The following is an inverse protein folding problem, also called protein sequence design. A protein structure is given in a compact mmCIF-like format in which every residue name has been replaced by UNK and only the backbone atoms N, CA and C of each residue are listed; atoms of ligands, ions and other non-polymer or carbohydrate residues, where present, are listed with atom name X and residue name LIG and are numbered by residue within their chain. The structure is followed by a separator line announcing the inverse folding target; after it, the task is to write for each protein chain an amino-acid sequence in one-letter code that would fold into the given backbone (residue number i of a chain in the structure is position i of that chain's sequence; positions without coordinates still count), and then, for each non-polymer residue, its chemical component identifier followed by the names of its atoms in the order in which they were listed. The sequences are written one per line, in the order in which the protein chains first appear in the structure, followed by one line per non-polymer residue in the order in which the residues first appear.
data_IF_276864505000
#
_entry.id   IF_276864505000
#
_cell.length_a   1.000
_cell.length_b   1.000
_cell.length_c   1.000
_cell.angle_alpha   90.00
_cell.angle_beta   90.00
_cell.angle_gamma   90.00
#
_symmetry.space_group_name_H-M   'P 1'
#
loop_
_entity.id
_entity.type
_entity.pdbx_description
1 polymer ?
#
# COMPACT_ATOMS: atom_id res chain seq x y z
N UNK A 1 6.62 -12.43 16.04
CA UNK A 1 7.51 -12.07 15.29
C UNK A 1 8.52 -13.49 15.69
N UNK A 2 9.50 -13.82 15.39
CA UNK A 2 10.56 -14.59 16.18
C UNK A 2 12.20 -13.59 15.20
N UNK A 3 12.23 -12.28 16.55
CA UNK A 3 13.45 -11.42 15.53
C UNK A 3 14.67 -12.48 16.18
N UNK A 4 15.00 -12.96 17.43
CA UNK A 4 16.05 -14.02 17.71
C UNK A 4 16.59 -14.71 17.07
N UNK A 5 15.77 -14.96 15.92
CA UNK A 5 15.94 -16.46 14.75
C UNK A 5 16.23 -16.11 13.69
N UNK A 6 15.50 -15.11 13.48
CA UNK A 6 15.13 -14.71 12.11
C UNK A 6 16.08 -13.44 11.23
N UNK A 7 16.53 -13.68 10.70
CA UNK A 7 17.89 -12.49 10.03
C UNK A 7 16.74 -11.69 9.22
N UNK A 8 16.97 -10.23 10.27
CA UNK A 8 16.63 -9.20 9.24
C UNK A 8 16.81 -9.22 7.97
N UNK A 9 17.78 -9.43 7.28
CA UNK A 9 18.08 -9.06 6.03
C UNK A 9 17.58 -10.17 5.07
N UNK A 10 17.16 -11.44 5.20
CA UNK A 10 16.87 -12.46 4.70
C UNK A 10 14.93 -11.73 4.63
N UNK A 11 14.19 -11.09 5.69
CA UNK A 11 13.37 -10.61 5.56
C UNK A 11 13.01 -9.07 4.51
N UNK A 12 14.26 -8.58 4.75
CA UNK A 12 13.99 -7.58 3.60
C UNK A 12 14.80 -7.64 2.33
N UNK A 13 15.19 -9.05 1.89
CA UNK A 13 16.03 -9.12 0.68
C UNK A 13 17.08 -8.62 0.44
N UNK A 14 17.72 -8.56 1.46
CA UNK A 14 19.18 -8.17 1.56
C UNK A 14 20.31 -8.90 1.62
N UNK A 15 21.69 -8.59 1.47
CA UNK A 15 22.37 -10.50 1.59
C UNK A 15 22.15 -10.57 2.73
N UNK A 16 22.24 -12.24 2.68
CA UNK A 16 22.20 -12.88 3.90
C UNK A 16 22.74 -14.39 2.99
N UNK A 17 23.07 -15.65 4.32
CA UNK A 17 23.06 -17.12 4.29
C UNK A 17 21.97 -17.64 3.65
N UNK A 18 20.83 -16.57 3.33
CA UNK A 18 19.50 -17.54 3.28
C UNK A 18 19.13 -18.39 4.12
N UNK A 19 17.98 -19.62 4.02
CA UNK A 19 17.93 -20.89 4.43
C UNK A 19 17.75 -22.11 3.24
N UNK A 20 18.30 -23.29 3.80
CA UNK A 20 17.80 -24.54 3.08
C UNK A 20 16.86 -25.18 3.84
N UNK A 21 15.75 -25.86 2.99
CA UNK A 21 14.84 -26.71 3.40
C UNK A 21 15.49 -27.88 3.28
N UNK A 22 15.96 -28.75 3.89
CA UNK A 22 16.12 -30.35 4.02
C UNK A 22 15.03 -31.00 3.39
N UNK A 23 14.09 -30.70 3.59
CA UNK A 23 12.77 -31.50 2.91
C UNK A 23 13.00 -31.32 1.64
N UNK A 24 12.68 -30.01 1.05
CA UNK A 24 12.67 -29.73 -0.60
C UNK A 24 13.90 -29.89 -1.34
N UNK A 25 15.12 -29.73 -0.62
CA UNK A 25 16.44 -29.90 -0.67
C UNK A 25 16.78 -28.77 -1.89
N UNK A 26 15.67 -27.36 -1.06
CA UNK A 26 15.78 -26.11 -1.87
C UNK A 26 16.49 -25.22 -0.86
N UNK A 27 16.82 -23.78 -1.61
CA UNK A 27 17.72 -22.82 -1.26
C UNK A 27 16.75 -21.48 -1.32
N UNK A 28 16.44 -20.75 -0.32
CA UNK A 28 15.96 -19.59 -0.51
C UNK A 28 16.76 -18.12 0.26
N UNK A 29 16.74 -17.54 -0.97
CA UNK A 29 17.75 -16.23 -0.21
C UNK A 29 17.04 -15.36 0.05
N UNK A 30 15.51 -15.21 0.56
CA UNK A 30 14.50 -14.16 0.97
C UNK A 30 13.62 -15.05 1.23
N UNK A 31 12.60 -14.18 2.63
CA UNK A 31 11.92 -14.99 3.52
C UNK A 31 10.39 -15.12 2.59
N UNK A 32 10.41 -14.00 1.48
CA UNK A 32 8.75 -14.09 0.49
C UNK A 32 9.08 -14.86 -0.32
N UNK A 33 9.75 -15.70 -1.24
CA UNK A 33 9.82 -16.73 -1.92
C UNK A 33 9.60 -17.92 -0.76
N UNK A 34 9.99 -18.46 0.12
CA UNK A 34 9.73 -18.83 1.34
C UNK A 34 8.22 -18.99 1.30
N UNK A 35 7.85 -18.40 2.03
CA UNK A 35 6.22 -17.81 2.12
C UNK A 35 5.87 -18.37 1.34
N UNK A 36 5.93 -17.94 -0.18
CA UNK A 36 5.43 -18.44 -1.29
C UNK A 36 5.29 -19.59 -1.50
N UNK A 37 6.33 -20.14 -1.50
CA UNK A 37 6.46 -21.83 -1.87
C UNK A 37 6.09 -22.49 -0.95
N UNK A 38 5.65 -22.03 0.63
CA UNK A 38 4.85 -22.86 1.38
C UNK A 38 3.57 -22.95 1.54
N UNK A 39 3.04 -21.74 0.86
CA UNK A 39 1.60 -21.57 1.17
C UNK A 39 1.41 -22.75 -0.76
N UNK A 40 2.13 -22.71 -1.65
CA UNK A 40 1.93 -23.81 -3.11
C UNK A 40 2.12 -24.97 -2.03
N UNK A 41 3.21 -25.79 -1.39
CA UNK A 41 3.30 -26.79 -0.53
C UNK A 41 1.75 -27.19 0.39
N UNK A 42 0.92 -26.35 0.92
CA UNK A 42 -0.22 -26.35 1.42
C UNK A 42 -1.19 -26.74 0.50
N UNK A 43 -1.45 -25.91 -0.39
CA UNK A 43 -2.45 -26.09 -1.33
C UNK A 43 -2.10 -27.61 -2.20
N UNK A 44 -0.84 -28.10 -2.60
CA UNK A 44 -0.98 -29.30 -3.00
C UNK A 44 -0.95 -30.44 -2.39
N UNK A 45 -0.84 -29.90 -0.62
CA UNK A 45 -1.31 -31.11 0.20
C UNK A 45 -2.77 -31.22 0.10
N UNK A 46 -3.44 -30.17 -0.24
CA UNK A 46 -5.00 -29.84 -0.19
C UNK A 46 -5.55 -30.50 -1.63
N UNK A 47 -4.93 -30.75 -2.29
CA UNK A 47 -5.01 -31.17 -3.92
C UNK A 47 -5.35 -30.57 -4.60
N UNK A 48 -5.01 -29.23 -4.36
CA UNK A 48 -5.08 -27.79 -5.22
C UNK A 48 -3.57 -27.65 -6.52
N UNK A 49 -2.96 -28.60 -6.55
CA UNK A 49 -1.84 -29.11 -7.55
C UNK A 49 -2.02 -27.95 -8.30
N UNK A 50 -2.71 -27.16 -9.21
CA UNK A 50 -2.66 -26.04 -10.55
C UNK A 50 -3.27 -24.79 -9.63
N UNK A 51 -3.30 -24.76 -8.50
CA UNK A 51 -3.83 -22.98 -8.10
C UNK A 51 -2.69 -22.36 -7.94
N UNK A 52 -3.17 -20.83 -8.21
CA UNK A 52 -2.24 -19.96 -8.42
C UNK A 52 -2.08 -19.62 -7.28
N UNK A 53 -0.74 -19.09 -6.40
CA UNK A 53 -0.28 -18.35 -5.69
C UNK A 53 -0.54 -16.86 -6.34
N UNK A 54 -1.07 -15.79 -5.34
CA UNK A 54 -0.91 -14.27 -5.94
C UNK A 54 -0.89 -13.85 -4.28
N UNK A 55 -0.24 -13.15 -4.13
CA UNK A 55 0.59 -11.93 -2.84
C UNK A 55 -0.79 -11.27 -3.04
N UNK A 56 -1.77 -11.19 -1.47
CA UNK A 56 -2.98 -10.14 -1.65
C UNK A 56 -2.05 -8.69 -1.59
N UNK A 57 -1.52 -9.01 -0.21
CA UNK A 57 -0.74 -7.55 0.74
C UNK A 57 0.80 -8.57 1.01
N UNK A 58 1.61 -7.24 0.89
CA UNK A 58 2.80 -7.20 1.70
C UNK A 58 3.36 -5.82 1.66
N UNK A 59 4.50 -5.53 2.63
CA UNK A 59 4.89 -4.70 2.40
C UNK A 59 5.58 -4.28 4.01
N UNK A 60 6.06 -3.25 4.37
CA UNK A 60 7.11 -3.21 5.64
C UNK A 60 6.87 -1.32 6.16
N UNK A 61 6.21 -1.44 7.70
CA UNK A 61 5.88 -0.72 8.37
C UNK A 61 7.15 0.65 8.43
N UNK A 62 6.67 2.03 8.09
CA UNK A 62 7.69 2.94 8.66
C UNK A 62 7.72 3.25 9.49
N UNK A 63 7.06 3.31 10.45
CA UNK A 63 7.52 3.78 11.81
C UNK A 63 6.47 2.57 12.69
N UNK A 64 6.83 2.30 13.56
CA UNK A 64 6.05 1.44 14.88
C UNK A 64 6.64 2.31 16.14
N UNK A 65 5.50 1.47 17.15
CA UNK A 65 5.38 1.68 18.75
C UNK A 65 7.24 1.01 19.07
N UNK A 66 7.44 1.11 20.46
CA UNK A 66 9.19 1.40 21.06
C UNK A 66 9.57 -0.04 20.92
N UNK A 67 8.70 -1.13 21.23
CA UNK A 67 8.76 -2.80 20.98
C UNK A 67 8.88 -3.19 19.30
N UNK A 68 8.61 -2.16 18.30
CA UNK A 68 8.52 -2.38 17.16
C UNK A 68 10.01 -2.06 16.22
N UNK A 69 10.95 -2.89 16.70
CA UNK A 69 11.90 -2.15 16.47
C UNK A 69 12.74 -2.34 15.03
N UNK A 70 11.59 -3.72 13.95
CA UNK A 70 11.91 -4.07 13.07
C UNK A 70 11.12 -1.92 11.88
N UNK A 71 10.09 -2.08 12.34
CA UNK A 71 9.59 -0.54 11.67
C UNK A 71 10.30 0.88 11.53
N UNK A 72 11.04 0.38 10.31
CA UNK A 72 11.77 1.91 10.18
C UNK A 72 11.11 2.44 8.96
N UNK A 73 12.17 4.10 8.26
CA UNK A 73 12.37 4.25 7.32
C UNK A 73 12.97 3.28 6.56
N UNK A 74 13.97 3.46 6.84
CA UNK A 74 15.21 2.67 6.45
C UNK A 74 14.62 1.33 5.42
N UNK A 75 13.93 0.46 7.18
CA UNK A 75 13.88 -0.88 6.28
C UNK A 75 12.25 -0.62 5.52
N UNK A 76 11.52 -0.12 5.49
CA UNK A 76 10.30 0.08 4.90
C UNK A 76 10.71 0.09 3.32
N UNK A 77 11.44 1.41 3.38
CA UNK A 77 12.44 1.62 1.90
C UNK A 77 13.38 0.57 1.05
N UNK A 78 13.58 -0.24 2.18
CA UNK A 78 14.86 -1.72 0.95
C UNK A 78 13.79 -2.35 1.00
N UNK A 79 12.76 -2.99 2.13
CA UNK A 79 11.83 -4.07 1.78
C UNK A 79 11.45 -3.85 0.20
N UNK A 80 10.42 -2.37 0.27
CA UNK A 80 9.57 -1.78 -0.69
C UNK A 80 10.43 -1.73 -2.32
N UNK A 81 11.43 -1.29 -1.99
CA UNK A 81 12.42 -1.09 -3.54
C UNK A 81 12.84 -2.47 -4.11
N UNK A 82 13.63 -3.49 -3.00
CA UNK A 82 14.04 -4.36 -3.33
C UNK A 82 12.92 -5.37 -3.46
N UNK A 83 11.55 -5.62 -3.04
CA UNK A 83 10.40 -5.96 -3.83
C UNK A 83 10.10 -5.81 -5.00
N UNK A 84 9.93 -4.65 -5.54
CA UNK A 84 10.00 -4.42 -6.39
C UNK A 84 11.05 -4.46 -7.59
N UNK A 85 12.13 -4.53 -7.15
CA UNK A 85 13.39 -5.46 -7.99
C UNK A 85 13.08 -6.64 -7.94
N UNK A 86 12.75 -7.79 -7.43
CA UNK A 86 12.35 -8.91 -7.26
C UNK A 86 10.93 -9.25 -8.04
N UNK A 87 10.42 -8.42 -8.39
CA UNK A 87 8.94 -8.74 -9.10
C UNK A 87 9.52 -8.47 -10.78
N UNK A 88 10.10 -7.25 -11.02
CA UNK A 88 10.17 -6.68 -12.02
C UNK A 88 11.16 -7.72 -12.87
N UNK A 89 12.20 -9.20 -12.31
CA UNK A 89 12.80 -10.03 -12.68
C UNK A 89 11.84 -10.80 -13.40
N UNK A 90 9.98 -10.83 -12.90
CA UNK A 90 9.64 -12.02 -13.65
C UNK A 90 10.22 -13.07 -13.71
N UNK A 91 10.25 -13.65 -12.47
CA UNK A 91 11.20 -15.24 -12.02
C UNK A 91 10.01 -15.72 -11.07
N UNK A 92 9.58 -16.66 -11.28
CA UNK A 92 9.06 -17.70 -10.02
C UNK A 92 10.49 -17.49 -9.10
N UNK A 93 9.49 -18.66 -8.07
CA UNK A 93 9.94 -18.85 -6.67
C UNK A 93 11.32 -20.17 -6.99
N UNK A 94 12.06 -20.60 -6.15
CA UNK A 94 12.55 -21.74 -6.02
C UNK A 94 11.61 -23.15 -6.26
N UNK A 95 10.90 -23.43 -5.69
CA UNK A 95 9.85 -24.24 -5.97
C UNK A 95 8.88 -24.34 -7.34
N UNK A 96 8.56 -22.97 -7.95
CA UNK A 96 7.99 -22.85 -8.93
C UNK A 96 8.64 -22.03 -9.96
N UNK A 97 9.78 -22.34 -10.57
CA UNK A 97 10.59 -20.86 -11.09
C UNK A 97 9.85 -21.00 -12.60
N UNK A 98 9.23 -21.47 -12.98
CA UNK A 98 8.11 -20.87 -14.06
C UNK A 98 7.01 -20.34 -14.02
N UNK A 99 6.74 -20.03 -12.68
CA UNK A 99 5.69 -19.50 -12.76
C UNK A 99 5.72 -18.38 -12.13
N UNK A 100 5.27 -17.41 -12.57
CA UNK A 100 5.59 -15.60 -12.42
C UNK A 100 5.29 -14.78 -11.33
N UNK A 101 5.61 -14.45 -10.04
CA UNK A 101 5.66 -14.10 -8.82
C UNK A 101 4.41 -12.77 -9.02
N UNK A 102 3.72 -12.89 -8.77
CA UNK A 102 2.80 -11.75 -8.08
C UNK A 102 2.74 -11.18 -7.04
N UNK A 103 2.29 -10.19 -7.01
CA UNK A 103 2.29 -9.15 -5.25
C UNK A 103 1.22 -8.02 -5.55
N UNK A 104 0.95 -7.56 -4.73
CA UNK A 104 0.55 -6.03 -4.38
C UNK A 104 0.95 -5.58 -2.79
N UNK A 105 1.44 -4.09 -3.17
CA UNK A 105 2.01 -3.69 -2.15
C UNK A 105 1.04 -3.39 -1.18
N UNK A 106 1.22 -3.32 -0.02
CA UNK A 106 0.35 -3.13 1.00
C UNK A 106 1.21 -1.64 1.87
N UNK A 107 0.88 -0.63 1.41
CA UNK A 107 -0.35 0.32 1.17
C UNK A 107 -0.07 1.15 0.58
N UNK A 108 -1.29 2.07 -0.33
CA UNK A 108 -0.90 2.92 -1.27
C UNK A 108 -0.45 4.04 -0.24
N UNK A 109 -1.67 4.75 0.99
CA UNK A 109 -1.34 5.68 2.10
C UNK A 109 -0.98 5.43 3.61
N UNK A 110 -0.61 6.17 3.83
CA UNK A 110 -0.83 6.16 5.59
C UNK A 110 -2.17 5.87 5.91
N UNK A 111 -2.56 5.44 6.71
CA UNK A 111 -4.12 5.04 7.34
C UNK A 111 -3.93 5.21 8.65
N UNK A 112 -4.43 6.75 8.71
CA UNK A 112 -4.52 7.41 10.17
C UNK A 112 -5.30 6.79 11.04
N UNK A 113 -6.58 6.20 10.80
CA UNK A 113 -7.30 5.45 11.30
C UNK A 113 -7.63 4.05 11.83
N UNK A 114 -6.03 3.24 11.41
CA UNK A 114 -5.99 1.74 11.36
C UNK A 114 -5.79 2.02 12.93
N UNK A 115 -6.71 0.53 13.74
CA UNK A 115 -6.92 0.55 14.91
C UNK A 115 -5.04 -0.38 15.44
N UNK A 116 -5.08 -0.24 16.55
CA UNK A 116 -3.13 -1.41 16.92
C UNK A 116 -2.58 -0.27 17.00
N UNK A 117 -1.32 -1.32 16.66
CA UNK A 117 0.10 -0.83 17.16
C UNK A 117 0.39 0.54 15.97
N UNK A 118 1.27 1.39 16.43
CA UNK A 118 1.93 2.30 15.12
C UNK A 118 1.96 2.00 14.01
N UNK A 119 2.74 0.47 13.97
CA UNK A 119 3.26 0.73 12.72
C UNK A 119 1.74 0.50 11.25
N UNK A 120 0.43 -0.42 12.12
CA UNK A 120 -0.50 -0.10 11.44
C UNK A 120 -1.19 0.79 10.29
N UNK A 121 -0.35 1.90 11.07
CA UNK A 121 -0.84 3.53 10.85
C UNK A 121 -0.13 3.81 9.39
N UNK A 122 1.17 3.30 8.97
CA UNK A 122 2.70 3.88 8.61
C UNK A 122 3.04 2.86 7.39
N UNK A 123 2.28 1.93 7.00
CA UNK A 123 2.47 0.87 5.72
C UNK A 123 2.56 1.63 4.48
N UNK A 124 1.91 3.33 4.58
CA UNK A 124 1.72 4.00 3.03
C UNK A 124 3.28 4.04 2.46
N UNK A 125 3.09 3.69 1.44
CA UNK A 125 4.40 4.41 0.28
C UNK A 125 4.20 6.06 -0.06
N UNK A 126 2.82 6.27 0.19
CA UNK A 126 2.57 7.70 0.18
C UNK A 126 2.00 7.91 1.81
N UNK A 127 2.00 9.52 1.98
CA UNK A 127 1.22 10.20 3.20
C UNK A 127 0.13 10.75 2.72
N UNK A 128 -0.93 11.33 3.76
CA UNK A 128 -2.25 11.13 2.51
C UNK A 128 -2.05 12.44 2.39
N UNK A 129 -1.48 13.51 1.96
CA UNK A 129 -1.35 14.27 1.37
C UNK A 129 -0.74 13.96 -0.07
N UNK A 130 -0.72 12.75 -0.47
CA UNK A 130 -0.23 12.51 -2.14
C UNK A 130 1.56 12.54 -2.18
N UNK A 131 2.19 12.92 -0.73
CA UNK A 131 3.84 13.18 -0.88
C UNK A 131 4.03 12.18 -0.58
N UNK A 132 5.62 11.62 -1.12
CA UNK A 132 5.69 10.11 -0.71
C UNK A 132 6.57 10.04 0.41
N UNK A 133 6.34 9.06 1.67
CA UNK A 133 6.80 8.11 3.10
C UNK A 133 8.09 8.10 2.42
N UNK A 134 8.22 7.69 1.39
CA UNK A 134 9.80 7.16 1.30
C UNK A 134 10.08 6.73 -0.16
N UNK A 135 11.59 7.17 -0.51
CA UNK A 135 11.56 7.31 -2.11
C UNK A 135 11.84 5.30 -2.73
N UNK A 136 11.07 5.00 -3.52
CA UNK A 136 11.46 3.68 -4.16
C UNK A 136 11.33 3.79 -5.12
N UNK A 137 11.53 5.12 -5.92
CA UNK A 137 11.19 5.00 -7.30
C UNK A 137 9.97 5.66 -8.06
N UNK A 138 9.38 5.90 -7.33
CA UNK A 138 7.88 6.25 -7.85
C UNK A 138 7.98 7.74 -7.00
N UNK A 139 7.12 8.74 -8.28
CA UNK A 139 7.15 10.01 -8.07
C UNK A 139 6.21 10.15 -7.18
N UNK A 140 6.04 11.23 -6.50
CA UNK A 140 4.66 11.88 -5.67
C UNK A 140 3.64 11.68 -6.55
N UNK A 141 2.59 11.58 -5.98
CA UNK A 141 1.22 12.07 -6.54
C UNK A 141 1.13 13.70 -6.63
N UNK A 142 0.75 13.69 -7.92
CA UNK A 142 0.35 14.82 -8.42
C UNK A 142 -1.14 14.96 -7.62
N UNK A 143 -1.03 16.55 -7.28
CA UNK A 143 -2.88 16.75 -6.73
C UNK A 143 -3.38 16.65 -8.10
N UNK A 144 -4.46 15.53 -8.15
CA UNK A 144 -5.51 16.12 -9.76
C UNK A 144 -6.01 17.41 -9.17
N UNK A 145 -5.28 18.27 -10.25
CA UNK A 145 -6.41 19.33 -10.62
C UNK A 145 -7.49 19.16 -11.06
N UNK A 146 -8.28 18.17 -10.32
CA UNK A 146 -9.65 19.20 -9.99
C UNK A 146 -9.91 20.29 -10.17
N UNK A 147 -9.77 20.50 -11.46
CA UNK A 147 -10.14 21.99 -11.97
C UNK A 147 -11.66 22.31 -10.93
N UNK A 148 -10.88 23.55 -9.67
CA UNK A 148 -12.06 24.49 -8.82
C UNK A 148 -12.80 24.55 -10.10
N UNK A 149 -13.72 23.92 -10.58
CA UNK A 149 -15.25 24.53 -10.56
C UNK A 149 -15.24 26.01 -9.75
N UNK A 150 -14.73 26.76 -10.41
CA UNK A 150 -14.81 28.11 -10.35
C UNK A 150 -16.55 28.34 -10.41
N UNK A 151 -17.20 27.80 -9.76
CA UNK A 151 -18.86 28.66 -9.20
C UNK A 151 -18.28 30.37 -8.83
N UNK A 152 -17.68 30.77 -10.27
CA UNK A 152 -17.35 32.15 -10.39
C UNK A 152 -18.93 32.88 -9.54
N UNK A 153 -18.04 33.89 -8.34
CA UNK A 153 -18.96 34.73 -8.23
C UNK A 153 -20.64 35.11 -8.87
N UNK A 154 -21.70 34.13 -8.07
CA UNK A 154 -22.80 34.69 -8.23
C UNK A 154 -23.97 34.49 -7.36
N UNK A 155 -23.40 34.04 -6.09
CA UNK A 155 -24.33 34.03 -4.54
C UNK A 155 -24.86 35.17 -4.35
N UNK A 156 -24.31 36.71 -4.68
CA UNK A 156 -24.57 37.69 -4.34
C UNK A 156 -25.63 38.18 -5.26
N UNK A 157 -25.38 37.84 -6.75
CA UNK A 157 -26.44 37.91 -7.65
C UNK A 157 -27.83 37.75 -7.55
N UNK A 158 -27.68 36.00 -7.29
CA UNK A 158 -28.97 34.77 -7.01
C UNK A 158 -29.64 35.94 -5.56
N UNK A 159 -29.22 36.37 -4.25
CA UNK A 159 -29.73 36.80 -3.50
C UNK A 159 -30.76 37.83 -3.78
N UNK A 160 -29.67 38.50 -4.38
CA UNK A 160 -30.53 40.06 -5.33
C UNK A 160 -31.10 40.05 -6.45
N UNK A 161 -31.35 38.93 -7.18
CA UNK A 161 -32.77 38.38 -8.02
C UNK A 161 -33.77 38.21 -7.27
N UNK A 162 -33.46 37.48 -6.33
CA UNK A 162 -34.77 37.00 -5.32
C UNK A 162 -35.39 37.81 -4.39
N UNK A 163 -34.55 39.32 -3.84
CA UNK A 163 -35.63 40.01 -3.24
C UNK A 163 -36.02 41.22 -3.64
N UNK A 164 -35.55 41.24 -4.87
CA UNK A 164 -35.98 42.02 -6.24
C UNK A 164 -37.17 41.65 -6.56
N UNK A 165 -37.39 40.59 -6.71
CA UNK A 165 -38.80 39.77 -7.23
C UNK A 165 -39.49 40.41 -6.04
N UNK A 166 -39.23 39.61 -4.89
CA UNK A 166 -40.24 39.48 -3.92
C UNK A 166 -40.89 40.86 -3.61
N UNK A 167 -40.25 42.09 -3.98
CA UNK A 167 -40.51 43.39 -3.73
C UNK A 167 -41.51 43.86 -5.21
N UNK A 168 -40.97 43.46 -6.15
CA UNK A 168 -41.70 43.60 -7.25
C UNK A 168 -43.65 43.09 -7.53
N UNK A 169 -43.41 41.68 -6.48
CA UNK A 169 -44.75 40.87 -6.19
C UNK A 169 -45.57 41.44 -5.30
N UNK A 170 -44.97 42.05 -4.45
CA UNK A 170 -45.57 42.96 -3.45
C UNK A 170 -46.34 43.95 -3.59
N UNK A 171 -45.76 44.85 -4.57
CA UNK A 171 -46.20 46.29 -5.24
C UNK A 171 -47.69 45.72 -6.54
N UNK A 172 -47.38 44.46 -7.08
CA UNK A 172 -48.49 44.33 -8.22
C UNK A 172 -49.97 43.73 -7.06
N UNK A 173 -49.69 43.40 -6.21
CA UNK A 173 -51.12 43.07 -5.60
C UNK A 173 -52.21 44.26 -4.79
N UNK A 174 -53.04 44.61 -5.32
CA UNK A 174 -54.12 45.75 -4.94
C UNK A 174 -54.69 45.02 -3.62
N UNK A 175 -54.22 46.62 -2.19
CA UNK A 175 -54.60 45.90 -1.55
C UNK A 175 -56.42 46.13 -1.10
N UNK A 176 -56.75 45.90 -0.66
CA UNK A 176 -58.47 45.14 -1.18
C UNK A 176 -58.49 45.60 0.54
#
# INVERSE_FOLDING_TARGET
SDPSHIDLNYAIFEHTNGIYDEKTKLHYDNMFDAMVDASYAALEKAGYTKMPVIVSETGWASKGDADEAGASVNNAKTYNRNLRKRLKKRKGTPYRPDMVVRAYVFALFNENLKPGPTSERNFGLFKPDGSISYDIGFTGLKYSSATRCRFGASLNALVSACVVMFLLLHRLLPVT
#
